data_IF_176161617172
#
_entry.id   IF_176161617172
#
_cell.length_a   1.000
_cell.length_b   1.000
_cell.length_c   1.000
_cell.angle_alpha   90.00
_cell.angle_beta   90.00
_cell.angle_gamma   90.00
#
_symmetry.space_group_name_H-M   'P 1'
#
loop_
_entity.id
_entity.type
_entity.pdbx_description
1 polymer ?
#
# COMPACT_ATOMS: atom_id res chain seq x y z
N UNK A 1 5.24 11.79 -22.95
CA UNK A 1 6.87 10.53 -23.36
C UNK A 1 7.56 10.41 -25.10
N UNK A 2 8.42 11.05 -25.01
CA UNK A 2 8.48 10.55 -26.41
C UNK A 2 9.09 9.10 -26.66
N UNK A 3 7.99 8.44 -27.73
CA UNK A 3 7.98 7.09 -28.43
C UNK A 3 9.12 6.47 -28.67
N UNK A 4 10.10 7.83 -28.96
CA UNK A 4 11.75 6.90 -29.45
C UNK A 4 12.88 6.99 -28.45
N UNK A 5 12.12 7.80 -27.31
CA UNK A 5 13.49 7.73 -25.81
C UNK A 5 12.86 6.06 -24.82
N UNK A 6 11.32 5.77 -25.30
CA UNK A 6 11.19 4.50 -24.50
C UNK A 6 11.98 3.21 -25.44
N UNK A 7 11.47 3.09 -26.82
CA UNK A 7 12.15 2.24 -27.19
C UNK A 7 13.91 1.74 -27.28
N UNK A 8 14.65 2.93 -26.78
CA UNK A 8 15.98 3.07 -26.58
C UNK A 8 16.24 2.84 -25.53
N UNK A 9 15.11 2.49 -24.57
CA UNK A 9 15.76 1.86 -23.01
C UNK A 9 15.69 0.54 -22.73
N UNK A 10 14.56 0.15 -24.08
CA UNK A 10 13.56 -1.51 -24.04
C UNK A 10 15.21 -2.48 -24.16
N UNK A 11 16.40 -2.00 -24.91
CA UNK A 11 17.57 -2.64 -25.06
C UNK A 11 18.58 -3.10 -24.90
N UNK A 12 18.36 -2.82 -23.07
CA UNK A 12 18.85 -3.38 -21.63
C UNK A 12 18.77 -4.38 -21.14
N UNK A 13 18.20 -5.75 -22.40
CA UNK A 13 18.07 -6.42 -21.29
C UNK A 13 19.55 -7.46 -21.37
N UNK A 14 19.68 -7.65 -20.08
CA UNK A 14 21.21 -8.16 -19.92
C UNK A 14 21.20 -9.30 -20.17
N UNK A 15 22.04 -9.92 -21.54
CA UNK A 15 22.72 -11.23 -21.70
C UNK A 15 22.65 -11.88 -20.45
N UNK A 16 22.12 -13.62 -20.27
CA UNK A 16 22.58 -14.33 -19.39
C UNK A 16 23.82 -14.62 -19.80
N UNK A 17 24.56 -14.32 -18.30
CA UNK A 17 25.86 -15.51 -17.90
C UNK A 17 25.58 -16.94 -17.72
N UNK A 18 25.61 -17.69 -18.08
CA UNK A 18 25.63 -19.21 -17.37
C UNK A 18 26.91 -19.70 -17.01
N UNK A 19 27.15 -19.86 -15.64
CA UNK A 19 28.08 -20.38 -15.11
C UNK A 19 27.64 -22.09 -14.28
N UNK A 20 28.50 -22.73 -14.47
CA UNK A 20 28.14 -24.64 -14.42
C UNK A 20 26.56 -24.73 -14.60
N UNK A 21 26.20 -24.53 -15.56
CA UNK A 21 24.46 -25.18 -16.28
C UNK A 21 23.72 -24.18 -15.05
N UNK A 22 23.87 -23.57 -14.38
CA UNK A 22 22.87 -23.06 -13.59
C UNK A 22 22.90 -21.34 -13.92
N UNK A 23 21.62 -21.38 -14.79
CA UNK A 23 21.19 -19.96 -15.04
C UNK A 23 21.49 -19.02 -14.01
N UNK A 24 22.13 -17.77 -13.89
CA UNK A 24 22.19 -16.91 -12.85
C UNK A 24 21.46 -15.39 -13.62
N UNK A 25 19.85 -15.44 -13.36
CA UNK A 25 19.39 -14.20 -13.62
C UNK A 25 19.63 -13.57 -12.24
N UNK A 26 20.57 -12.37 -12.70
CA UNK A 26 20.55 -11.49 -11.69
C UNK A 26 19.88 -10.20 -12.47
N UNK A 27 18.37 -9.81 -11.67
CA UNK A 27 18.00 -8.94 -12.24
C UNK A 27 17.81 -7.85 -10.88
N UNK A 28 19.12 -6.91 -11.37
CA UNK A 28 19.33 -5.65 -10.84
C UNK A 28 17.69 -5.35 -9.87
N UNK A 29 17.98 -4.97 -8.78
CA UNK A 29 16.23 -4.92 -7.99
C UNK A 29 15.93 -3.55 -8.53
N UNK A 30 16.84 -2.75 -9.00
CA UNK A 30 17.06 -1.09 -9.39
C UNK A 30 15.67 -1.23 -11.38
N UNK A 31 15.83 -2.07 -11.63
CA UNK A 31 15.21 -2.09 -13.14
C UNK A 31 13.40 -1.56 -12.96
N UNK A 32 12.62 -2.31 -11.86
CA UNK A 32 11.01 -2.43 -12.16
C UNK A 32 11.20 -0.95 -11.32
N UNK A 33 12.21 -0.17 -10.91
CA UNK A 33 11.89 1.06 -9.99
C UNK A 33 12.69 2.51 -10.70
N UNK A 34 13.15 2.01 -11.78
CA UNK A 34 13.90 3.05 -12.65
C UNK A 34 12.86 4.19 -13.41
N UNK A 35 11.80 3.88 -13.41
CA UNK A 35 10.54 4.31 -13.79
C UNK A 35 10.26 5.34 -12.97
N UNK A 36 10.37 5.23 -11.55
CA UNK A 36 10.32 6.50 -10.43
C UNK A 36 10.86 7.81 -10.73
N UNK A 37 10.08 8.52 -11.11
CA UNK A 37 11.04 9.90 -11.76
C UNK A 37 11.03 10.82 -9.70
N UNK A 38 11.98 10.91 -9.52
CA UNK A 38 12.30 11.61 -8.08
C UNK A 38 11.78 12.41 -8.24
N UNK A 39 11.40 13.49 -9.15
CA UNK A 39 10.91 15.06 -9.15
C UNK A 39 9.52 14.75 -9.74
N UNK A 40 8.99 13.48 -8.89
CA UNK A 40 7.62 13.59 -9.44
C UNK A 40 6.64 13.99 -8.24
N UNK A 41 5.96 15.18 -8.69
CA UNK A 41 4.43 15.13 -7.26
C UNK A 41 3.66 13.85 -7.38
N UNK A 42 3.93 12.61 -7.99
CA UNK A 42 3.17 12.01 -7.22
C UNK A 42 2.92 11.37 -6.31
N UNK A 43 1.70 11.29 -5.41
CA UNK A 43 1.62 10.98 -4.29
C UNK A 43 0.86 8.74 -4.26
N UNK A 44 1.94 8.05 -3.93
CA UNK A 44 1.17 6.37 -3.75
C UNK A 44 0.05 7.06 -2.62
N UNK A 45 -1.19 6.54 -2.84
CA UNK A 45 -1.84 6.29 -1.69
C UNK A 45 -2.61 4.82 -1.30
N UNK A 46 -2.23 4.35 -0.32
CA UNK A 46 -2.61 2.96 0.13
C UNK A 46 -3.81 3.13 0.81
N UNK A 47 -5.08 2.72 0.48
CA UNK A 47 -6.21 2.12 0.91
C UNK A 47 -6.22 0.58 1.38
N UNK A 48 -5.98 0.39 2.99
CA UNK A 48 -6.76 -0.62 3.44
C UNK A 48 -8.31 -0.99 3.71
N UNK A 49 -9.02 -1.96 3.36
CA UNK A 49 -9.94 -2.06 3.33
C UNK A 49 -10.26 -2.71 4.77
N UNK A 50 -10.53 -2.46 5.71
CA UNK A 50 -10.36 -3.11 7.15
C UNK A 50 -12.26 -3.69 7.12
N UNK A 51 -12.38 -5.67 7.38
CA UNK A 51 -13.77 -5.51 7.74
C UNK A 51 -13.81 -6.51 6.50
N UNK A 52 -13.16 -7.03 5.87
CA UNK A 52 -13.83 -8.30 4.87
C UNK A 52 -13.99 -8.42 3.95
N UNK A 53 -13.63 -7.35 2.82
CA UNK A 53 -14.35 -7.35 1.52
C UNK A 53 -14.25 -8.43 0.70
N UNK A 54 -15.65 -8.71 0.61
CA UNK A 54 -15.97 -9.55 -0.54
C UNK A 54 -15.60 -9.40 -1.84
N UNK A 55 -14.48 -9.55 -2.36
CA UNK A 55 -13.64 -9.12 -3.93
C UNK A 55 -14.56 -9.96 -4.88
N UNK A 56 -15.11 -10.85 -4.76
CA UNK A 56 -16.42 -11.84 -5.93
C UNK A 56 -17.38 -11.18 -6.08
N UNK A 57 -17.99 -10.11 -5.24
CA UNK A 57 -19.08 -9.16 -5.05
C UNK A 57 -18.85 -7.69 -5.57
N UNK A 58 -17.07 -7.36 -5.49
CA UNK A 58 -16.25 -6.49 -5.61
C UNK A 58 -16.53 -6.40 -7.41
N UNK A 59 -15.39 -6.60 -7.90
CA UNK A 59 -15.22 -7.17 -9.34
C UNK A 59 -16.10 -8.80 -9.35
N UNK A 60 -16.15 -8.94 -10.09
CA UNK A 60 -17.46 -10.16 -10.45
C UNK A 60 -17.19 -10.30 -11.54
N UNK A 61 -16.42 -11.31 -11.66
CA UNK A 61 -16.02 -12.31 -13.13
C UNK A 61 -16.82 -13.10 -13.48
N UNK A 62 -17.71 -12.34 -15.08
CA UNK A 62 -19.15 -12.89 -15.63
C UNK A 62 -18.91 -14.02 -16.57
N UNK A 63 -17.65 -14.79 -16.99
CA UNK A 63 -17.10 -15.81 -17.39
C UNK A 63 -17.28 -17.04 -16.31
N UNK A 64 -17.36 -16.93 -15.01
CA UNK A 64 -17.82 -17.99 -13.82
C UNK A 64 -19.12 -17.73 -13.69
N UNK A 65 -20.17 -16.46 -13.58
CA UNK A 65 -21.33 -15.94 -13.09
C UNK A 65 -22.25 -17.09 -13.01
N UNK A 66 -22.46 -18.19 -13.51
CA UNK A 66 -23.50 -19.13 -13.30
C UNK A 66 -23.01 -20.17 -12.14
N UNK A 67 -21.39 -20.31 -11.85
CA UNK A 67 -21.10 -20.97 -11.03
C UNK A 67 -21.32 -20.40 -9.92
N UNK A 68 -20.73 -19.22 -10.14
CA UNK A 68 -20.80 -18.14 -8.40
C UNK A 68 -22.37 -18.27 -8.05
N UNK A 69 -23.35 -17.87 -8.94
CA UNK A 69 -24.46 -18.21 -8.92
C UNK A 69 -25.13 -19.75 -8.09
N UNK A 70 -24.65 -20.46 -8.64
CA UNK A 70 -25.15 -21.97 -7.39
C UNK A 70 -23.79 -22.17 -6.05
N UNK A 71 -23.05 -21.28 -6.19
CA UNK A 71 -22.10 -21.42 -5.15
C UNK A 71 -22.48 -20.05 -3.94
N UNK A 72 -22.99 -19.31 -4.50
CA UNK A 72 -23.94 -17.97 -3.63
C UNK A 72 -25.15 -17.62 -3.62
N UNK A 73 -25.58 -18.65 -3.55
CA UNK A 73 -27.09 -18.24 -4.30
C UNK A 73 -27.85 -17.07 -3.26
N UNK A 74 -27.72 -16.77 -2.47
CA UNK A 74 -28.32 -15.74 -1.13
C UNK A 74 -27.33 -14.60 -1.46
N UNK A 75 -26.19 -14.33 -1.81
CA UNK A 75 -25.56 -13.34 -2.22
C UNK A 75 -25.19 -12.09 -3.38
N UNK A 76 -24.78 -13.53 -4.46
CA UNK A 76 -25.10 -12.83 -5.90
C UNK A 76 -25.68 -11.77 -6.39
N UNK A 77 -25.62 -10.43 -6.33
CA UNK A 77 -26.37 -10.00 -7.67
C UNK A 77 -26.90 -10.23 -8.82
N UNK A 78 -27.97 -9.48 -9.22
CA UNK A 78 -28.15 -10.11 -10.86
C UNK A 78 -27.45 -10.02 -11.88
N UNK A 79 -27.48 -9.85 -13.14
CA UNK A 79 -26.26 -9.83 -14.03
C UNK A 79 -26.41 -8.59 -14.19
N UNK A 80 -28.25 -8.25 -14.90
CA UNK A 80 -28.55 -7.09 -15.17
C UNK A 80 -28.38 -5.43 -14.61
N UNK A 81 -28.11 -6.55 -13.18
CA UNK A 81 -27.65 -5.07 -12.08
C UNK A 81 -26.54 -4.32 -12.06
N UNK A 82 -25.81 -5.22 -12.64
CA UNK A 82 -24.16 -5.28 -12.60
C UNK A 82 -23.32 -4.08 -13.37
N UNK A 83 -22.19 -3.05 -13.06
CA UNK A 83 -21.89 -2.34 -13.77
C UNK A 83 -20.88 -3.20 -14.81
N UNK A 84 -21.12 -3.66 -16.17
CA UNK A 84 -20.72 -4.04 -16.88
C UNK A 84 -18.64 -3.25 -16.90
N UNK A 85 -17.63 -3.86 -17.41
CA UNK A 85 -16.25 -3.59 -17.50
C UNK A 85 -16.08 -3.66 -19.02
N UNK A 86 -15.99 -4.84 -18.93
CA UNK A 86 -15.07 -6.15 -20.40
C UNK A 86 -16.59 -6.90 -20.57
N UNK A 87 -15.62 -7.69 -21.60
CA UNK A 87 -16.97 -8.96 -21.62
C UNK A 87 -16.29 -9.94 -20.52
N UNK A 88 -15.63 -9.76 -19.51
CA UNK A 88 -15.72 -10.86 -18.66
C UNK A 88 -15.83 -10.39 -17.21
N UNK A 89 -15.77 -8.91 -17.37
CA UNK A 89 -15.94 -8.51 -15.72
C UNK A 89 -17.07 -7.31 -15.66
N UNK A 90 -17.40 -7.31 -14.33
CA UNK A 90 -18.11 -6.38 -14.18
C UNK A 90 -17.69 -5.90 -12.70
N UNK A 91 -18.58 -4.29 -11.62
CA UNK A 91 -17.95 -3.97 -10.70
C UNK A 91 -19.75 -4.21 -9.96
N UNK A 92 -19.54 -4.30 -9.00
CA UNK A 92 -20.63 -3.73 -8.13
C UNK A 92 -21.32 -2.35 -8.18
N UNK A 93 -23.28 -3.01 -8.18
CA UNK A 93 -23.98 -1.71 -8.83
C UNK A 93 -23.53 -0.67 -8.08
N UNK A 94 -22.96 -0.27 -6.59
CA UNK A 94 -22.23 0.96 -5.68
C UNK A 94 -21.51 1.56 -6.36
N UNK A 95 -20.63 1.23 -7.14
CA UNK A 95 -19.16 1.75 -7.55
C UNK A 95 -19.02 2.09 -8.26
N UNK A 96 -20.30 3.46 -9.19
CA UNK A 96 -20.52 3.72 -9.93
C UNK A 96 -19.11 5.18 -9.57
N UNK A 97 -18.27 5.76 -9.17
CA UNK A 97 -17.58 6.21 -9.16
C UNK A 97 -16.53 5.68 -9.78
N UNK A 98 -15.84 4.36 -9.22
CA UNK A 98 -15.29 3.57 -9.96
C UNK A 98 -15.41 3.19 -10.89
N UNK A 99 -16.44 2.69 -11.87
CA UNK A 99 -17.16 2.90 -13.07
C UNK A 99 -16.49 4.31 -13.82
N UNK A 100 -16.95 5.24 -13.49
CA UNK A 100 -16.64 6.50 -14.27
C UNK A 100 -14.97 6.49 -14.81
N UNK A 101 -13.89 6.31 -13.29
CA UNK A 101 -12.57 6.44 -13.77
C UNK A 101 -11.79 5.87 -14.58
N UNK A 102 -12.52 4.24 -14.62
CA UNK A 102 -12.43 3.21 -15.34
C UNK A 102 -12.74 3.39 -16.65
N UNK A 103 -13.92 4.47 -17.14
CA UNK A 103 -14.50 4.61 -18.54
C UNK A 103 -13.41 5.70 -18.99
N UNK A 104 -12.72 6.57 -18.13
CA UNK A 104 -11.86 7.44 -18.55
C UNK A 104 -10.63 7.16 -18.94
N UNK A 105 -10.38 5.69 -18.53
CA UNK A 105 -9.17 4.80 -18.43
C UNK A 105 -7.94 5.24 -17.52
N UNK A 106 -8.68 6.18 -16.44
CA UNK A 106 -7.70 5.79 -15.08
C UNK A 106 -7.59 5.36 -14.45
N UNK A 107 -7.94 3.95 -14.21
CA UNK A 107 -8.41 2.56 -13.81
C UNK A 107 -8.06 1.62 -14.16
N UNK A 108 -6.93 0.38 -13.64
CA UNK A 108 -6.50 -0.82 -13.92
C UNK A 108 -7.25 -1.55 -12.73
N UNK A 109 -7.83 -2.49 -13.07
CA UNK A 109 -7.98 -4.25 -11.97
C UNK A 109 -6.92 -4.85 -11.99
N UNK A 110 -5.91 -5.08 -11.10
CA UNK A 110 -5.49 -6.38 -10.80
C UNK A 110 -5.66 -7.45 -9.85
N UNK A 111 -6.37 -8.51 -10.30
CA UNK A 111 -7.04 -9.85 -9.95
C UNK A 111 -6.06 -10.75 -9.74
N UNK A 112 -6.24 -11.98 -8.87
CA UNK A 112 -5.73 -12.89 -8.16
C UNK A 112 -4.28 -12.52 -7.87
N UNK A 113 -4.11 -11.39 -7.06
CA UNK A 113 -2.98 -11.28 -6.13
C UNK A 113 -3.18 -11.58 -4.68
N UNK A 114 -2.15 -12.48 -4.51
CA UNK A 114 -1.95 -13.27 -2.75
C UNK A 114 -0.79 -13.66 -3.00
N UNK A 115 -0.89 -14.32 -1.66
CA UNK A 115 0.73 -15.20 -1.50
C UNK A 115 -0.09 -16.72 -1.27
N UNK A 116 1.16 -17.50 -1.95
CA UNK A 116 1.29 -18.88 -1.41
C UNK A 116 0.40 -19.16 -0.30
N UNK A 117 -0.09 -20.57 -0.06
CA UNK A 117 -0.76 -21.14 1.50
C UNK A 117 -1.20 -20.35 2.06
N UNK A 118 -2.23 -19.79 2.01
CA UNK A 118 -3.37 -18.86 2.42
C UNK A 118 -3.59 -19.51 3.64
N UNK A 119 -3.13 -18.93 4.86
CA UNK A 119 -3.74 -19.33 6.16
C UNK A 119 -5.08 -18.55 6.72
N UNK A 120 -5.83 -18.81 7.56
CA UNK A 120 -7.46 -18.43 8.02
C UNK A 120 -6.91 -17.18 9.24
N UNK A 121 -5.99 -16.86 9.12
CA UNK A 121 -5.81 -15.92 10.26
C UNK A 121 -5.46 -14.66 10.28
N UNK A 122 -6.20 -13.57 10.06
CA UNK A 122 -6.26 -12.40 10.00
C UNK A 122 -5.35 -11.50 10.49
N UNK A 123 -4.70 -11.71 11.46
CA UNK A 123 -3.31 -11.27 11.99
C UNK A 123 -2.20 -11.47 10.90
N UNK A 124 -2.34 -12.86 10.72
CA UNK A 124 -0.79 -13.54 10.10
C UNK A 124 -0.82 -13.26 8.55
N UNK A 125 -2.35 -12.97 7.91
CA UNK A 125 -2.45 -12.52 7.20
C UNK A 125 -1.96 -10.81 6.72
N UNK A 126 -2.47 -10.22 7.74
CA UNK A 126 -2.29 -8.71 7.58
C UNK A 126 -0.56 -8.43 8.14
N UNK A 127 0.19 -9.46 8.62
CA UNK A 127 1.55 -9.41 8.56
C UNK A 127 2.34 -9.34 7.18
N UNK A 128 1.70 -10.23 6.85
CA UNK A 128 2.22 -10.95 5.02
C UNK A 128 2.27 -9.56 4.30
N UNK A 129 1.51 -9.25 4.29
CA UNK A 129 0.91 -8.22 3.51
C UNK A 129 1.34 -6.68 3.45
N UNK A 130 1.61 -6.46 5.29
CA UNK A 130 2.04 -5.37 5.50
C UNK A 130 4.08 -5.52 5.06
N UNK A 131 4.24 -6.37 5.78
CA UNK A 131 5.80 -6.85 5.93
C UNK A 131 6.30 -7.06 4.00
N UNK A 132 5.48 -7.55 3.40
CA UNK A 132 5.69 -8.56 1.85
C UNK A 132 6.55 -9.36 2.26
N UNK A 133 6.01 -9.92 3.37
CA UNK A 133 7.04 -11.47 3.77
C UNK A 133 6.86 -12.51 2.89
N UNK A 134 7.12 -14.09 3.03
CA UNK A 134 6.95 -15.35 2.72
C UNK A 134 5.64 -15.17 3.51
N UNK A 135 4.72 -16.80 3.27
CA UNK A 135 4.07 -16.79 4.45
C UNK A 135 4.35 -17.80 5.31
N UNK A 136 5.50 -18.25 5.18
CA UNK A 136 6.80 -19.08 6.50
C UNK A 136 7.62 -18.38 6.88
N UNK A 137 7.56 -17.21 6.60
CA UNK A 137 8.63 -16.36 6.94
C UNK A 137 7.85 -15.26 8.07
N UNK A 138 8.40 -14.71 9.44
CA UNK A 138 8.27 -13.59 9.68
C UNK A 138 9.38 -12.44 9.75
N UNK A 139 8.83 -11.37 9.48
CA UNK A 139 9.12 -10.21 8.76
C UNK A 139 8.58 -9.17 9.82
N UNK A 140 9.81 -8.15 10.75
CA UNK A 140 9.25 -7.25 11.71
C UNK A 140 9.25 -5.87 11.07
N UNK A 141 9.64 -5.47 10.00
CA UNK A 141 9.62 -4.50 9.53
C UNK A 141 8.66 -4.59 8.10
N UNK A 142 8.11 -3.39 7.51
CA UNK A 142 7.48 -3.08 6.49
C UNK A 142 8.08 -3.02 4.82
N UNK A 143 7.51 -3.56 3.75
CA UNK A 143 7.91 -3.54 2.56
C UNK A 143 8.49 -1.72 2.81
N UNK A 144 7.27 -0.65 2.64
CA UNK A 144 8.04 0.88 2.67
C UNK A 144 9.20 1.09 3.33
N UNK A 145 8.58 0.90 4.68
CA UNK A 145 10.44 1.05 5.85
C UNK A 145 11.39 0.49 5.14
N UNK A 146 11.37 -0.47 4.78
CA UNK A 146 12.65 -1.24 4.16
C UNK A 146 12.97 -0.38 2.81
N UNK A 147 12.12 0.19 1.92
CA UNK A 147 12.72 1.04 1.30
C UNK A 147 13.17 2.55 1.81
N UNK A 148 12.47 3.01 2.33
CA UNK A 148 12.66 4.80 2.90
C UNK A 148 14.21 4.27 3.54
N UNK A 149 14.41 2.79 4.67
CA UNK A 149 15.61 2.72 5.15
C UNK A 149 16.88 2.83 3.95
N UNK A 150 16.82 2.13 2.99
CA UNK A 150 17.77 1.89 2.10
C UNK A 150 18.06 3.41 1.53
N UNK A 151 16.87 4.23 1.47
CA UNK A 151 16.96 5.47 0.72
C UNK A 151 17.51 6.68 1.28
N UNK A 152 17.52 6.51 2.85
CA UNK A 152 17.74 7.82 4.31
C UNK A 152 18.26 6.53 5.32
N UNK A 153 19.52 6.33 5.03
CA UNK A 153 19.98 5.23 6.21
C UNK A 153 20.00 5.67 7.53
N UNK A 154 19.90 7.30 7.85
CA UNK A 154 20.47 7.73 8.89
C UNK A 154 19.28 8.32 10.20
N UNK A 155 17.69 8.04 9.18
CA UNK A 155 16.51 8.01 9.60
C UNK A 155 16.12 7.54 11.11
N UNK A 156 16.49 7.75 12.18
CA UNK A 156 15.56 9.43 12.20
C UNK A 156 16.73 10.33 12.86
N UNK A 157 17.87 10.03 12.74
CA UNK A 157 18.88 11.17 13.26
C UNK A 157 19.14 11.66 11.72
N UNK A 158 18.87 13.71 12.51
CA UNK A 158 19.58 14.43 11.32
C UNK A 158 18.18 14.67 10.34
N UNK A 159 16.81 14.57 10.51
CA UNK A 159 15.66 14.42 10.37
C UNK A 159 14.64 14.98 10.96
N UNK A 160 13.83 16.15 10.65
CA UNK A 160 13.84 16.72 9.12
C UNK A 160 15.02 17.33 9.43
N UNK A 161 15.55 17.91 7.64
CA UNK A 161 15.89 18.09 7.58
C UNK A 161 15.60 19.53 6.33
N UNK A 162 17.08 20.20 6.29
CA UNK A 162 16.72 21.17 4.88
C UNK A 162 16.51 20.53 3.59
N UNK A 163 16.61 18.99 3.31
CA UNK A 163 16.29 18.92 1.82
C UNK A 163 14.96 17.73 2.63
N UNK A 164 15.11 17.30 3.44
CA UNK A 164 13.41 16.51 3.96
C UNK A 164 12.66 17.19 4.99
N UNK A 165 12.20 18.24 4.77
CA UNK A 165 11.67 19.08 5.68
C UNK A 165 10.41 18.29 5.71
N UNK A 166 9.81 17.45 4.91
CA UNK A 166 8.47 17.23 5.05
C UNK A 166 8.19 15.36 6.29
N UNK A 167 7.18 14.71 6.35
CA UNK A 167 7.47 13.46 6.62
C UNK A 167 7.33 12.74 5.32
N UNK A 168 8.16 11.63 5.95
CA UNK A 168 7.92 10.45 4.63
C UNK A 168 6.35 9.86 4.09
N UNK A 169 6.14 9.45 5.20
CA UNK A 169 4.65 9.20 4.60
C UNK A 169 3.45 9.57 6.04
N UNK A 170 2.19 9.06 5.32
CA UNK A 170 1.10 10.08 6.35
C UNK A 170 0.59 8.59 6.67
N UNK A 171 -0.10 8.43 7.50
CA UNK A 171 -0.74 7.51 7.93
C UNK A 171 -2.21 7.91 8.72
N UNK A 172 -3.70 8.22 8.16
CA UNK A 172 -5.12 8.36 8.60
C UNK A 172 -5.38 7.37 10.12
N UNK A 173 -5.29 8.02 10.99
CA UNK A 173 -5.90 7.74 12.30
C UNK A 173 -4.42 7.38 13.32
N UNK A 174 -4.58 7.24 14.46
CA UNK A 174 -4.44 7.11 15.91
C UNK A 174 -2.81 6.49 15.58
N UNK A 175 -2.41 5.48 14.71
CA UNK A 175 -1.58 4.54 14.65
C UNK A 175 -0.46 4.86 13.74
N UNK A 176 0.64 4.50 13.58
CA UNK A 176 1.43 4.59 12.34
C UNK A 176 1.54 3.19 11.67
N UNK A 177 1.69 3.61 10.36
CA UNK A 177 1.87 2.12 9.25
C UNK A 177 2.97 1.31 9.51
N UNK A 178 2.32 0.06 10.11
CA UNK A 178 3.47 -1.41 9.76
C UNK A 178 4.58 -1.62 8.53
N UNK A 179 3.28 -0.61 7.47
CA UNK A 179 3.94 -1.05 6.27
C UNK A 179 5.46 -0.29 5.42
N UNK A 180 5.17 0.88 6.26
CA UNK A 180 6.39 1.51 6.88
C UNK A 180 7.41 1.82 7.95
N UNK A 181 7.11 0.31 8.57
CA UNK A 181 7.98 0.14 9.38
C UNK A 181 9.33 -0.07 9.22
N UNK A 182 10.85 0.36 9.79
CA UNK A 182 12.19 0.19 9.26
C UNK A 182 12.50 -0.77 10.27
N UNK A 183 14.14 -0.80 10.68
CA UNK A 183 14.31 -1.61 11.59
C UNK A 183 14.71 -1.15 13.02
N UNK A 184 15.04 0.21 12.42
CA UNK A 184 15.36 1.25 13.33
C UNK A 184 14.51 2.01 14.37
N UNK A 185 13.36 2.87 13.08
CA UNK A 185 12.45 3.78 13.31
C UNK A 185 11.13 3.77 12.33
N UNK A 186 9.86 4.42 12.63
CA UNK A 186 8.85 3.86 11.53
C UNK A 186 8.95 5.44 10.79
N UNK A 187 8.89 5.18 9.23
CA UNK A 187 9.14 6.55 8.81
C UNK A 187 7.57 7.14 8.31
N UNK A 188 6.47 7.11 8.88
CA UNK A 188 4.85 7.23 9.23
C UNK A 188 4.63 8.06 9.87
N UNK A 189 4.05 9.10 9.76
CA UNK A 189 3.56 9.84 11.03
C UNK A 189 1.86 9.68 10.86
N UNK A 190 1.10 9.26 12.04
CA UNK A 190 0.05 9.30 12.32
C UNK A 190 -0.75 10.62 12.03
N UNK A 191 -1.68 10.88 11.61
CA UNK A 191 -2.24 11.91 11.25
C UNK A 191 -3.97 11.84 11.74
N UNK A 192 -4.89 12.02 12.93
CA UNK A 192 -5.98 12.09 13.16
C UNK A 192 -7.28 12.63 12.58
N UNK A 193 -6.81 13.85 11.90
CA UNK A 193 -7.16 14.83 11.34
C UNK A 193 -6.89 15.73 10.43
N UNK A 194 -6.81 15.40 9.27
CA UNK A 194 -5.92 16.42 8.12
C UNK A 194 -6.20 17.52 7.60
N UNK A 195 -7.15 18.07 8.32
CA UNK A 195 -7.42 19.63 8.27
C UNK A 195 -7.16 20.28 9.94
N UNK A 196 -7.15 19.58 11.05
CA UNK A 196 -6.31 19.76 12.14
C UNK A 196 -5.16 19.00 12.50
N UNK A 197 -3.98 19.01 11.57
CA UNK A 197 -2.71 18.40 12.12
C UNK A 197 -2.03 18.20 13.13
N UNK A 198 -3.35 18.93 14.18
CA UNK A 198 -2.81 18.51 15.51
C UNK A 198 -1.15 18.00 15.98
N UNK A 199 -0.52 19.38 16.16
CA UNK A 199 1.02 19.13 16.49
C UNK A 199 1.70 18.74 15.03
N UNK A 200 2.13 19.22 13.98
CA UNK A 200 3.32 19.41 13.75
C UNK A 200 4.43 20.44 14.52
N UNK A 201 4.51 19.74 15.24
CA UNK A 201 5.31 20.44 16.34
C UNK A 201 5.13 22.21 17.05
N UNK A 202 4.24 22.24 17.64
CA UNK A 202 4.72 23.07 18.95
C UNK A 202 4.75 22.61 20.55
N UNK A 203 5.71 22.66 21.27
CA UNK A 203 5.82 22.12 22.27
C UNK A 203 4.48 22.37 23.23
N UNK A 204 4.35 20.98 23.83
CA UNK A 204 2.96 20.93 24.79
C UNK A 204 2.99 22.27 25.85
N UNK A 205 2.96 23.08 25.58
CA UNK A 205 2.53 24.77 26.50
C UNK A 205 1.39 24.91 27.33
N UNK A 206 0.38 23.80 27.12
CA UNK A 206 -1.14 24.06 27.54
C UNK A 206 -1.05 23.89 28.78
N UNK A 207 -1.10 24.56 29.61
CA UNK A 207 -1.47 24.46 31.42
C UNK A 207 -2.42 22.94 31.42
N UNK A 208 -1.74 22.40 32.57
CA UNK A 208 -2.39 20.83 33.00
C UNK A 208 -3.26 21.25 33.96
N UNK A 209 -4.30 20.93 34.06
CA UNK A 209 -5.80 20.91 34.81
C UNK A 209 -5.17 20.46 36.12
N UNK A 210 -5.31 21.05 37.21
CA UNK A 210 -5.04 20.86 38.09
C UNK A 210 -6.27 19.85 39.17
N UNK A 211 -5.96 18.34 38.11
CA UNK A 211 -7.20 17.63 38.76
C UNK A 211 -6.39 15.97 38.67
N UNK A 212 -6.87 15.25 38.93
CA UNK A 212 -6.17 13.85 38.98
C UNK A 212 -6.04 13.47 37.55
N UNK A 213 -7.24 13.73 36.56
CA UNK A 213 -6.74 13.87 34.67
C UNK A 213 -5.29 14.19 34.59
N UNK A 214 -5.23 15.50 34.88
CA UNK A 214 -4.31 16.20 34.51
C UNK A 214 -2.72 15.79 35.49
N UNK A 215 -2.73 15.14 36.39
CA UNK A 215 -1.27 14.70 37.04
C UNK A 215 -0.83 13.56 36.14
N UNK A 216 -1.83 12.44 35.63
CA UNK A 216 -1.65 11.41 34.84
C UNK A 216 -1.19 12.15 33.20
N UNK A 217 -1.71 12.95 32.72
CA UNK A 217 -1.28 13.85 31.60
C UNK A 217 0.09 14.93 31.92
N UNK A 218 0.37 15.15 32.71
CA UNK A 218 1.89 15.70 33.30
C UNK A 218 2.48 14.43 33.46
N UNK A 219 2.52 13.21 33.76
CA UNK A 219 3.91 11.90 34.04
C UNK A 219 3.73 11.40 32.27
N UNK A 220 2.95 11.63 31.60
CA UNK A 220 2.99 10.93 30.23
C UNK A 220 3.75 11.69 29.26
N UNK A 221 3.97 13.06 29.81
CA UNK A 221 4.63 13.99 29.17
C UNK A 221 5.56 14.38 28.97
N UNK A 222 6.52 13.73 30.37
CA UNK A 222 7.73 13.37 30.76
C UNK A 222 8.47 12.50 29.55
#
# INVERSE_FOLDING_TARGET
MKRRKFLQTSLAVSLPVVLNGMGLRVMPRRSIFSFINPDSDRVLVLIQLNGGNDGLNMVIPLDFYDQLANARPNLLLPQSSLLQLDDLHAFHPAMTGLKAVYDDAGLTVVQSVGYPNQNRSHFRSTDIWTSGSAADEVVTTGWLGRWFQGDHPDFPEGYPNADFPDPFAITMGSTVSATCQGTVANFSMAIADPTSVGGLFEGFDDEVPDTPYGHELAFLRQ
#
